data_IF_078657801433
#
_entry.id   IF_078657801433
#
_cell.length_a   1.000
_cell.length_b   1.000
_cell.length_c   1.000
_cell.angle_alpha   90.00
_cell.angle_beta   90.00
_cell.angle_gamma   90.00
#
_symmetry.space_group_name_H-M   'P 1'
#
loop_
_entity.id
_entity.type
_entity.pdbx_description
1 polymer ?
#
# COMPACT_ATOMS: atom_id res chain seq x y z
N UNK A 1 -2.96 9.89 41.62
CA UNK A 1 -2.79 9.16 40.11
C UNK A 1 -4.23 9.28 39.63
N UNK A 2 -4.51 10.15 38.19
CA UNK A 2 -5.62 10.57 37.99
C UNK A 2 -5.12 9.90 36.13
N UNK A 3 -6.28 8.86 36.42
CA UNK A 3 -6.38 8.04 35.32
C UNK A 3 -7.23 8.72 33.79
N UNK A 4 -6.29 9.32 33.25
CA UNK A 4 -7.14 9.70 32.04
C UNK A 4 -7.27 8.75 31.64
N UNK A 5 -8.90 9.24 31.49
CA UNK A 5 -9.78 8.19 30.86
C UNK A 5 -9.02 8.91 29.06
N UNK A 6 -8.91 8.30 28.05
CA UNK A 6 -9.03 7.87 26.93
C UNK A 6 -10.13 8.92 26.85
N UNK A 7 -10.39 10.21 25.86
CA UNK A 7 -11.54 10.74 25.30
C UNK A 7 -11.67 10.08 24.11
N UNK A 8 -12.75 9.14 24.01
CA UNK A 8 -13.14 8.25 23.00
C UNK A 8 -13.62 9.53 22.31
N UNK A 9 -13.02 9.52 20.52
CA UNK A 9 -13.49 10.83 19.35
C UNK A 9 -15.16 10.22 19.42
N UNK A 10 -15.61 11.46 19.69
CA UNK A 10 -17.23 11.60 19.14
C UNK A 10 -17.26 10.16 17.36
N UNK A 11 -18.63 9.52 18.15
CA UNK A 11 -18.67 8.76 16.68
C UNK A 11 -18.37 8.67 15.25
N UNK A 12 -18.93 10.24 15.12
CA UNK A 12 -18.89 10.57 13.42
C UNK A 12 -17.77 10.60 13.65
N UNK A 13 -16.85 11.49 14.24
CA UNK A 13 -15.47 11.75 14.13
C UNK A 13 -14.50 10.25 13.91
N UNK A 14 -14.95 9.32 14.20
CA UNK A 14 -14.20 7.93 14.34
C UNK A 14 -14.55 7.38 13.30
N UNK A 15 -15.86 7.18 12.92
CA UNK A 15 -16.54 6.62 11.55
C UNK A 15 -15.42 7.45 10.10
N UNK A 16 -15.71 8.83 10.20
CA UNK A 16 -14.98 9.76 9.37
C UNK A 16 -13.10 9.48 9.19
N UNK A 17 -12.21 9.04 10.15
CA UNK A 17 -11.11 8.46 10.48
C UNK A 17 -11.16 7.31 9.43
N UNK A 18 -11.87 5.91 10.21
CA UNK A 18 -11.46 4.97 9.81
C UNK A 18 -11.60 4.80 7.84
N UNK A 19 -13.11 5.51 7.77
CA UNK A 19 -12.98 5.68 5.93
C UNK A 19 -12.41 6.08 5.28
N UNK A 20 -11.21 7.38 6.29
CA UNK A 20 -10.00 8.17 5.12
C UNK A 20 -8.92 7.00 5.53
N UNK A 21 -9.05 6.33 6.49
CA UNK A 21 -7.75 5.37 6.96
C UNK A 21 -7.99 4.27 5.35
N UNK A 22 -9.19 3.47 5.56
CA UNK A 22 -9.34 2.26 4.51
C UNK A 22 -9.20 2.99 3.18
N UNK A 23 -9.73 4.00 2.60
CA UNK A 23 -9.35 4.91 1.36
C UNK A 23 -8.02 4.99 1.05
N UNK A 24 -7.45 5.67 2.00
CA UNK A 24 -5.85 5.87 1.92
C UNK A 24 -5.24 4.33 1.85
N UNK A 25 -5.73 3.38 2.44
CA UNK A 25 -5.03 2.13 1.84
C UNK A 25 -5.61 1.39 0.61
N UNK A 26 -6.33 2.03 0.62
CA UNK A 26 -6.88 1.06 -1.08
C UNK A 26 -6.02 2.18 -2.07
N UNK A 27 -5.87 3.59 -1.64
CA UNK A 27 -5.07 4.39 -2.38
C UNK A 27 -3.52 3.48 -2.82
N UNK A 28 -3.21 3.18 -1.80
CA UNK A 28 -1.94 2.63 -1.75
C UNK A 28 -1.63 1.18 -2.36
N UNK A 29 -2.58 0.54 -2.26
CA UNK A 29 -2.50 -1.24 -2.60
C UNK A 29 -2.88 -0.99 -4.57
N UNK A 30 -3.60 0.49 -4.81
CA UNK A 30 -3.42 0.61 -6.35
C UNK A 30 -2.19 1.30 -6.86
N UNK A 31 -1.36 1.96 -5.87
CA UNK A 31 -0.20 2.52 -6.23
C UNK A 31 1.24 1.13 -6.48
N UNK A 32 1.03 0.58 -5.41
CA UNK A 32 1.40 -0.48 -5.65
C UNK A 32 1.28 -1.49 -6.98
N UNK A 33 0.35 -1.80 -7.20
CA UNK A 33 -0.04 -2.42 -8.44
C UNK A 33 0.69 -1.82 -9.30
N UNK A 34 0.09 -0.54 -9.65
CA UNK A 34 0.90 -0.45 -10.65
C UNK A 34 2.03 0.07 -10.93
N UNK A 35 3.20 -0.11 -10.04
CA UNK A 35 4.54 -0.01 -9.78
C UNK A 35 4.95 -1.28 -10.23
N UNK A 36 4.32 -2.59 -9.78
CA UNK A 36 4.61 -3.70 -9.94
C UNK A 36 4.57 -4.02 -11.31
N UNK A 37 3.35 -3.56 -11.88
CA UNK A 37 3.24 -3.78 -13.43
C UNK A 37 4.28 -2.73 -14.48
N UNK A 38 4.87 -2.06 -14.01
CA UNK A 38 6.01 -1.11 -14.88
C UNK A 38 6.84 -1.83 -14.83
N UNK A 39 7.36 -2.14 -13.51
CA UNK A 39 8.47 -3.20 -13.03
C UNK A 39 8.41 -4.78 -13.82
N UNK A 40 7.31 -5.21 -14.34
CA UNK A 40 6.77 -6.14 -15.22
C UNK A 40 7.02 -5.97 -16.82
N UNK A 41 6.68 -4.59 -17.16
CA UNK A 41 7.12 -4.42 -18.25
C UNK A 41 8.34 -3.79 -18.88
N UNK A 42 8.76 -3.58 -17.80
CA UNK A 42 10.20 -3.07 -17.63
C UNK A 42 11.63 -4.56 -17.62
N UNK A 43 11.09 -5.79 -17.02
CA UNK A 43 11.35 -6.90 -17.42
C UNK A 43 11.96 -7.40 -18.32
N UNK A 44 10.07 -7.40 -19.41
CA UNK A 44 9.91 -8.50 -20.29
C UNK A 44 10.24 -7.24 -21.60
N UNK A 45 10.63 -6.22 -21.80
CA UNK A 45 11.63 -5.07 -22.38
C UNK A 45 12.86 -5.33 -22.69
N UNK A 46 13.49 -6.11 -21.29
CA UNK A 46 14.60 -6.48 -21.24
C UNK A 46 14.80 -7.66 -21.66
N UNK A 47 13.89 -8.54 -22.59
CA UNK A 47 13.79 -10.39 -22.88
C UNK A 47 13.50 -11.03 -21.70
N UNK A 48 13.15 -10.36 -20.40
CA UNK A 48 12.79 -11.97 -19.48
C UNK A 48 11.67 -12.10 -19.97
N UNK A 49 11.54 -13.89 -20.05
CA UNK A 49 9.89 -14.46 -19.48
C UNK A 49 8.70 -13.90 -18.43
N UNK A 50 7.80 -14.04 -18.57
CA UNK A 50 6.89 -13.61 -17.46
C UNK A 50 7.26 -14.40 -16.43
N UNK A 51 7.73 -15.46 -15.83
CA UNK A 51 7.96 -16.52 -14.98
C UNK A 51 8.99 -15.79 -14.33
N UNK A 52 10.73 -15.07 -15.28
CA UNK A 52 11.38 -14.38 -14.74
C UNK A 52 11.18 -13.34 -13.97
N UNK A 53 10.22 -12.77 -14.28
CA UNK A 53 10.21 -11.30 -14.24
C UNK A 53 9.21 -11.47 -12.95
N UNK A 54 8.37 -12.39 -12.74
CA UNK A 54 7.77 -12.39 -11.44
C UNK A 54 8.45 -13.09 -10.38
N UNK A 55 9.60 -13.57 -10.50
CA UNK A 55 10.26 -14.68 -9.80
C UNK A 55 11.33 -13.16 -9.32
N UNK A 56 12.05 -12.36 -9.90
CA UNK A 56 12.92 -11.05 -10.02
C UNK A 56 11.95 -10.30 -8.60
N UNK A 57 10.45 -10.07 -8.86
CA UNK A 57 9.79 -9.26 -8.10
C UNK A 57 9.24 -9.90 -6.62
N UNK A 58 9.35 -11.27 -6.48
CA UNK A 58 9.49 -12.31 -5.24
C UNK A 58 10.17 -11.84 -4.45
N UNK A 59 11.71 -11.54 -5.05
CA UNK A 59 12.99 -11.42 -4.47
C UNK A 59 12.78 -10.35 -4.15
N UNK A 60 12.96 -9.01 -4.80
CA UNK A 60 12.67 -7.45 -4.72
C UNK A 60 11.56 -6.90 -4.73
N UNK A 61 10.34 -7.08 -3.74
CA UNK A 61 9.00 -6.51 -4.12
C UNK A 61 9.33 -5.00 -4.16
N UNK A 62 8.79 -4.44 -5.11
CA UNK A 62 9.24 -2.93 -5.16
C UNK A 62 7.67 -2.26 -4.45
N UNK A 63 7.70 -2.06 -2.94
CA UNK A 63 7.24 -1.96 -1.93
C UNK A 63 7.23 -0.17 -2.47
N UNK A 64 5.83 0.11 -2.21
CA UNK A 64 5.75 1.91 -1.74
C UNK A 64 6.10 2.18 -0.37
N UNK A 65 6.80 2.79 -0.27
CA UNK A 65 6.69 4.08 1.26
C UNK A 65 5.94 4.66 1.21
N UNK A 66 4.45 4.50 1.72
CA UNK A 66 2.88 5.42 1.90
C UNK A 66 3.74 6.61 2.58
N UNK A 67 4.58 6.82 3.33
CA UNK A 67 4.75 8.22 3.14
C UNK A 67 4.13 9.36 4.09
N UNK A 68 2.93 8.59 5.23
CA UNK A 68 1.87 9.36 5.85
C UNK A 68 1.55 8.68 6.98
#
# INVERSE_FOLDING_TARGET
MSSTKPETLPKPIQQALNQIAHSRALLYQAACRDRIRKEIDGFLAQGMSHQQAIEALRTNPPTIDPGY
#
